data_IF_563559911864
#
_entry.id   IF_563559911864
#
_cell.length_a   1.000
_cell.length_b   1.000
_cell.length_c   1.000
_cell.angle_alpha   90.00
_cell.angle_beta   90.00
_cell.angle_gamma   90.00
#
_symmetry.space_group_name_H-M   'P 1'
#
loop_
_entity.id
_entity.type
_entity.pdbx_description
1 polymer ?
#
# COMPACT_ATOMS: atom_id res chain seq x y z
N UNK A 1 -47.72 -59.45 24.65
CA UNK A 1 -48.03 -59.35 26.04
C UNK A 1 -46.20 -59.05 26.45
N UNK A 2 -46.08 -58.06 27.19
CA UNK A 2 -46.03 -57.67 28.26
C UNK A 2 -45.07 -57.87 29.22
N UNK A 3 -44.15 -57.53 30.24
CA UNK A 3 -44.50 -55.85 30.45
C UNK A 3 -43.06 -55.35 31.44
N UNK A 4 -43.01 -54.37 30.99
CA UNK A 4 -41.91 -53.36 31.97
C UNK A 4 -42.20 -53.53 33.28
N UNK A 5 -41.18 -53.15 34.28
CA UNK A 5 -41.50 -51.79 35.64
C UNK A 5 -40.05 -50.71 35.15
N UNK A 6 -40.04 -49.84 35.13
CA UNK A 6 -40.26 -48.99 36.17
C UNK A 6 -39.33 -48.88 37.40
N UNK A 7 -38.79 -47.72 38.12
CA UNK A 7 -38.32 -46.42 37.76
C UNK A 7 -37.84 -45.99 39.18
N UNK A 8 -37.28 -44.56 39.49
CA UNK A 8 -36.81 -43.65 40.41
C UNK A 8 -35.08 -43.57 40.01
N UNK A 9 -34.34 -42.48 40.14
CA UNK A 9 -35.28 -40.95 40.47
C UNK A 9 -33.99 -40.21 40.61
N UNK A 10 -34.59 -38.92 40.15
CA UNK A 10 -33.31 -37.84 40.97
C UNK A 10 -31.50 -37.99 40.16
N UNK A 11 -31.31 -36.40 40.21
CA UNK A 11 -31.84 -35.15 39.80
C UNK A 11 -30.51 -34.29 39.52
N UNK A 12 -30.87 -33.00 38.93
CA UNK A 12 -30.40 -31.82 39.02
C UNK A 12 -28.47 -31.63 38.03
N UNK A 13 -28.58 -30.39 37.36
CA UNK A 13 -27.64 -29.67 37.35
C UNK A 13 -27.38 -28.71 35.70
N UNK A 14 -28.17 -27.60 36.15
CA UNK A 14 -28.16 -26.88 35.12
C UNK A 14 -27.23 -25.57 35.40
N UNK A 15 -26.32 -25.69 33.90
CA UNK A 15 -25.47 -23.76 34.03
C UNK A 15 -25.43 -23.60 33.08
N UNK A 16 -26.10 -22.70 32.76
CA UNK A 16 -25.98 -21.52 31.58
C UNK A 16 -25.50 -20.53 32.61
N UNK A 17 -24.06 -19.86 32.00
CA UNK A 17 -23.32 -19.08 32.08
C UNK A 17 -23.08 -18.42 31.27
N UNK A 18 -23.72 -16.75 31.45
CA UNK A 18 -23.36 -16.03 30.15
C UNK A 18 -22.24 -15.04 30.36
N UNK A 19 -21.63 -14.68 29.47
CA UNK A 19 -21.10 -13.38 28.61
C UNK A 19 -19.91 -13.58 28.71
N UNK A 20 -18.71 -13.25 27.43
CA UNK A 20 -17.41 -12.49 27.64
C UNK A 20 -17.13 -12.08 26.51
N UNK A 21 -17.87 -10.96 26.10
CA UNK A 21 -17.46 -9.62 26.00
C UNK A 21 -15.63 -9.93 25.43
N UNK A 22 -16.05 -8.91 24.24
CA UNK A 22 -14.70 -8.66 22.81
C UNK A 22 -14.59 -9.10 21.63
N UNK A 23 -15.58 -9.04 20.81
CA UNK A 23 -15.17 -9.40 19.32
C UNK A 23 -14.75 -8.03 19.42
N UNK A 24 -13.22 -8.42 18.98
CA UNK A 24 -12.05 -7.64 19.06
C UNK A 24 -12.08 -7.71 17.60
N UNK A 25 -11.99 -6.71 16.59
CA UNK A 25 -11.84 -6.29 15.39
C UNK A 25 -10.65 -6.86 15.07
N UNK A 26 -10.55 -8.34 14.88
CA UNK A 26 -9.35 -8.75 13.64
C UNK A 26 -9.85 -8.91 12.91
N UNK A 27 -9.65 -7.31 12.05
CA UNK A 27 -9.32 -8.23 10.57
C UNK A 27 -8.44 -9.12 10.41
N UNK A 28 -9.04 -10.22 9.31
CA UNK A 28 -8.05 -10.96 9.05
C UNK A 28 -6.68 -10.72 8.16
N UNK A 29 -5.86 -10.07 8.96
CA UNK A 29 -4.37 -9.45 8.46
C UNK A 29 -4.05 -10.99 7.76
N UNK A 30 -4.26 -10.93 6.15
CA UNK A 30 -3.84 -12.62 5.63
C UNK A 30 -2.43 -12.48 5.65
N UNK A 31 -1.61 -12.87 6.55
CA UNK A 31 0.05 -12.89 6.88
C UNK A 31 0.33 -13.64 5.38
N UNK A 32 0.52 -13.21 4.45
CA UNK A 32 1.01 -13.80 3.06
C UNK A 32 2.46 -14.58 3.55
N UNK A 33 2.69 -16.16 3.06
CA UNK A 33 3.45 -16.97 3.28
C UNK A 33 4.23 -16.91 2.10
N UNK A 34 5.48 -16.82 2.18
CA UNK A 34 6.46 -17.07 1.14
C UNK A 34 6.64 -18.52 0.20
N UNK A 35 5.99 -18.67 -1.07
CA UNK A 35 5.82 -19.56 -1.32
C UNK A 35 6.76 -20.39 -1.91
N UNK A 36 8.02 -19.48 -1.98
CA UNK A 36 9.27 -19.94 -2.69
C UNK A 36 10.74 -19.62 -1.85
N UNK A 37 10.65 -20.57 -0.31
CA UNK A 37 11.30 -20.76 0.54
C UNK A 37 12.46 -21.47 -0.06
N UNK A 38 12.17 -22.62 -0.35
CA UNK A 38 13.12 -23.80 -0.65
C UNK A 38 14.33 -23.25 -1.78
N UNK A 39 15.95 -23.36 -1.45
CA UNK A 39 16.78 -23.03 -2.11
C UNK A 39 17.04 -21.49 -2.02
N UNK A 40 16.38 -20.46 -0.69
CA UNK A 40 17.06 -19.51 -0.07
C UNK A 40 17.42 -19.90 1.17
N UNK A 41 18.72 -18.29 1.52
CA UNK A 41 18.52 -18.23 2.42
C UNK A 41 17.91 -17.66 3.78
N UNK A 42 17.84 -18.36 5.16
CA UNK A 42 17.23 -17.35 6.23
C UNK A 42 17.12 -16.32 5.96
N UNK A 43 18.37 -15.36 5.66
CA UNK A 43 18.06 -13.84 5.69
C UNK A 43 16.94 -13.66 4.19
N UNK A 44 17.30 -14.41 2.98
CA UNK A 44 16.36 -13.88 2.03
C UNK A 44 15.37 -13.88 2.22
N UNK A 45 14.52 -15.05 2.89
CA UNK A 45 13.44 -15.89 3.46
C UNK A 45 12.76 -14.85 3.86
N UNK A 46 13.58 -13.90 5.48
CA UNK A 46 12.96 -13.21 6.01
C UNK A 46 12.96 -11.97 5.53
N UNK A 47 13.53 -11.63 4.81
CA UNK A 47 13.02 -10.72 3.87
C UNK A 47 12.16 -10.19 3.12
N UNK A 48 12.00 -11.35 1.90
CA UNK A 48 10.84 -11.53 1.49
C UNK A 48 9.51 -11.70 2.52
N UNK A 49 9.46 -12.14 3.56
CA UNK A 49 8.36 -12.52 4.46
C UNK A 49 8.11 -10.66 4.78
N UNK A 50 9.26 -10.00 4.83
CA UNK A 50 8.86 -8.76 5.70
C UNK A 50 8.35 -7.91 4.37
N UNK A 51 8.57 -7.89 3.17
CA UNK A 51 7.94 -7.11 1.81
C UNK A 51 6.90 -7.35 1.94
N UNK A 52 6.50 -8.73 1.64
CA UNK A 52 4.83 -9.47 1.58
C UNK A 52 3.95 -9.00 2.48
N UNK A 53 4.40 -8.57 3.62
CA UNK A 53 3.64 -8.71 4.87
C UNK A 53 3.58 -6.70 5.31
N UNK A 54 4.41 -6.02 4.45
CA UNK A 54 4.16 -4.67 5.51
C UNK A 54 3.02 -4.19 5.20
N UNK A 55 2.75 -3.70 5.86
CA UNK A 55 1.63 -2.89 6.42
C UNK A 55 1.68 -1.74 5.37
N UNK A 56 2.36 -1.00 4.90
CA UNK A 56 2.15 -0.03 4.14
C UNK A 56 2.22 -0.30 2.89
N UNK A 57 2.10 -1.63 2.52
CA UNK A 57 1.47 -1.77 1.10
C UNK A 57 0.13 -2.26 1.29
N UNK A 58 -0.75 -2.68 2.12
CA UNK A 58 -1.51 -3.13 2.14
C UNK A 58 -2.71 -1.35 2.42
N UNK A 59 -2.48 -0.36 3.03
CA UNK A 59 -2.44 0.42 3.39
C UNK A 59 -2.44 1.64 2.15
N UNK A 60 -1.07 1.49 0.86
CA UNK A 60 -1.46 2.28 -0.08
C UNK A 60 -2.26 1.68 -0.68
N UNK A 61 -2.48 0.40 -0.97
CA UNK A 61 -3.71 -0.38 -1.86
C UNK A 61 -4.95 0.02 -1.50
N UNK A 62 -5.16 0.41 0.03
CA UNK A 62 -6.18 0.88 0.78
C UNK A 62 -6.93 2.06 0.22
N UNK A 63 -5.91 2.81 0.10
CA UNK A 63 -5.82 4.11 -0.48
C UNK A 63 -5.55 4.19 -1.77
N UNK A 64 -5.62 3.68 -2.59
CA UNK A 64 -5.55 3.49 -4.06
C UNK A 64 -4.19 4.31 -4.85
N UNK A 65 -2.83 4.39 -3.73
CA UNK A 65 -1.68 5.12 -3.97
C UNK A 65 -0.92 3.46 -4.86
N UNK A 66 -0.25 4.20 -5.83
CA UNK A 66 0.93 3.29 -6.63
C UNK A 66 1.65 2.58 -6.12
N UNK A 67 2.37 3.15 -5.14
CA UNK A 67 3.57 2.66 -4.28
C UNK A 67 3.18 3.51 -2.18
N UNK A 68 3.76 2.15 -1.55
CA UNK A 68 4.07 3.08 -0.29
C UNK A 68 5.00 3.97 -0.15
N UNK A 69 5.67 4.41 -1.22
CA UNK A 69 6.42 4.96 -1.03
C UNK A 69 6.02 6.80 -1.07
N UNK A 70 4.81 6.75 -1.73
CA UNK A 70 4.03 8.23 -1.72
C UNK A 70 3.28 8.45 -0.48
N UNK A 71 4.12 7.71 0.68
CA UNK A 71 3.73 8.16 1.94
C UNK A 71 4.61 9.05 2.62
N UNK A 72 5.93 8.94 1.90
CA UNK A 72 7.05 9.66 2.27
C UNK A 72 7.13 10.81 2.06
N UNK A 73 6.62 10.76 0.16
CA UNK A 73 6.55 12.55 -0.05
C UNK A 73 5.61 13.05 0.73
N UNK A 74 3.72 12.62 0.55
CA UNK A 74 3.38 13.36 1.96
C UNK A 74 3.63 13.69 3.39
N UNK A 75 4.47 12.72 3.81
CA UNK A 75 4.90 13.22 5.02
C UNK A 75 6.10 14.13 5.18
N UNK A 76 6.95 14.17 4.34
CA UNK A 76 8.08 15.56 3.83
C UNK A 76 7.37 16.96 3.74
N UNK A 77 6.37 16.50 2.57
CA UNK A 77 5.61 18.04 1.75
C UNK A 77 4.61 18.55 3.11
N UNK A 78 4.30 17.69 4.00
CA UNK A 78 2.92 18.36 5.28
C UNK A 78 4.24 18.63 6.16
N UNK A 79 5.35 18.35 6.38
CA UNK A 79 6.39 19.04 7.41
C UNK A 79 6.93 20.67 7.11
N UNK A 80 7.25 20.31 5.98
CA UNK A 80 8.21 21.03 4.91
C UNK A 80 7.60 22.17 3.99
N UNK A 81 6.34 22.36 3.25
CA UNK A 81 5.74 22.74 2.63
C UNK A 81 6.63 22.48 1.11
N UNK A 82 6.70 21.45 0.72
CA UNK A 82 7.59 21.08 -0.47
C UNK A 82 6.84 21.82 -1.48
N UNK A 83 5.97 21.34 -1.85
CA UNK A 83 4.98 20.92 -3.36
C UNK A 83 3.86 22.36 -2.64
N UNK A 84 4.06 23.34 -3.77
CA UNK A 84 2.75 24.37 -3.98
C UNK A 84 1.82 24.56 -5.02
N UNK A 85 0.57 24.73 -5.24
CA UNK A 85 0.28 25.01 -6.87
C UNK A 85 0.65 25.64 -7.46
N UNK A 86 0.90 25.69 -8.72
CA UNK A 86 1.69 25.70 -10.00
C UNK A 86 2.87 25.89 -9.44
N UNK A 87 3.44 24.65 -8.90
CA UNK A 87 5.02 24.80 -9.23
C UNK A 87 4.89 23.58 -10.34
N UNK A 88 6.69 23.79 -10.93
CA UNK A 88 7.37 22.74 -11.90
C UNK A 88 7.88 22.19 -11.32
N UNK A 89 7.32 20.88 -11.08
CA UNK A 89 8.33 19.57 -10.54
C UNK A 89 8.24 18.44 -11.53
N UNK A 90 10.11 18.33 -10.95
CA UNK A 90 10.41 16.79 -11.59
C UNK A 90 10.76 15.26 -11.05
N UNK A 91 10.12 14.85 -11.16
CA UNK A 91 10.37 13.47 -10.32
C UNK A 91 10.87 12.48 -11.14
N UNK A 92 11.95 11.99 -10.44
CA UNK A 92 13.09 11.60 -11.12
C UNK A 92 13.21 10.10 -10.25
N UNK A 93 13.24 9.09 -11.32
CA UNK A 93 12.97 7.28 -10.62
C UNK A 93 11.55 7.14 -10.59
N UNK A 94 10.59 8.00 -10.96
CA UNK A 94 9.24 7.38 -10.90
C UNK A 94 8.44 6.29 -10.56
N UNK A 95 9.26 5.48 -11.41
CA UNK A 95 8.25 4.16 -11.70
C UNK A 95 8.02 3.58 -10.03
N UNK A 96 6.79 2.92 -9.50
CA UNK A 96 5.43 2.86 -10.44
C UNK A 96 4.59 3.95 -10.61
N UNK A 97 4.94 5.42 -10.08
CA UNK A 97 4.40 6.76 -9.79
C UNK A 97 3.79 7.04 -8.65
N UNK A 98 4.50 6.88 -7.73
CA UNK A 98 3.26 7.15 -6.28
C UNK A 98 3.61 8.45 -5.91
N UNK A 99 5.31 8.84 -6.55
CA UNK A 99 5.52 10.39 -5.54
C UNK A 99 4.78 11.22 -6.83
N UNK A 100 4.94 10.67 -7.96
CA UNK A 100 4.15 11.48 -9.53
C UNK A 100 2.96 11.80 -8.66
N UNK A 101 1.81 10.78 -8.15
CA UNK A 101 0.50 10.56 -7.72
C UNK A 101 0.38 12.28 -6.68
N UNK A 102 1.02 12.11 -5.89
CA UNK A 102 1.35 12.97 -5.01
C UNK A 102 1.33 14.52 -5.54
N UNK A 103 2.08 14.47 -6.06
CA UNK A 103 2.95 15.70 -6.82
C UNK A 103 1.91 16.19 -7.66
N UNK A 104 1.24 15.70 -8.27
CA UNK A 104 -0.15 16.11 -9.00
C UNK A 104 -1.08 16.87 -8.70
N UNK A 105 -1.56 16.49 -6.99
CA UNK A 105 -2.43 16.50 -7.09
C UNK A 105 -1.88 17.72 -6.05
N UNK A 106 -1.06 17.78 -5.11
CA UNK A 106 -0.58 18.85 -4.36
C UNK A 106 -0.18 20.15 -5.42
N UNK A 107 0.38 19.99 -6.48
CA UNK A 107 0.85 21.34 -7.44
C UNK A 107 -0.36 21.57 -8.21
N UNK A 108 -1.61 20.76 -8.78
CA UNK A 108 -2.27 20.69 -9.35
C UNK A 108 -2.07 21.72 -11.09
N UNK A 109 -1.28 20.62 -12.06
CA UNK A 109 -0.73 21.37 -13.14
C UNK A 109 -2.01 21.20 -14.50
N UNK A 110 -2.37 22.39 -14.49
CA UNK A 110 -2.79 23.18 -15.60
C UNK A 110 -3.39 24.82 -15.73
N UNK A 111 -4.80 25.19 -15.91
CA UNK A 111 -5.14 26.67 -16.30
C UNK A 111 -4.41 27.45 -15.24
N UNK A 112 -3.70 27.37 -14.16
CA UNK A 112 -3.11 28.54 -13.13
C UNK A 112 -2.00 28.07 -13.37
N UNK A 113 -1.43 27.60 -14.25
CA UNK A 113 0.24 27.04 -14.08
C UNK A 113 0.52 25.75 -13.60
N UNK A 114 1.84 25.73 -13.60
CA UNK A 114 2.45 24.42 -12.84
C UNK A 114 2.62 23.23 -13.83
N UNK A 115 3.56 22.34 -13.93
CA UNK A 115 3.82 21.38 -14.71
C UNK A 115 4.72 19.98 -13.79
N UNK A 116 4.20 18.70 -14.32
CA UNK A 116 4.73 17.64 -13.25
C UNK A 116 5.56 16.99 -14.29
N UNK A 117 6.53 16.60 -14.75
CA UNK A 117 6.63 15.57 -14.97
C UNK A 117 7.90 14.30 -14.55
N UNK A 118 7.43 13.25 -14.84
CA UNK A 118 8.14 11.93 -14.35
C UNK A 118 8.80 11.03 -15.17
N UNK A 119 10.07 11.18 -14.65
CA UNK A 119 11.02 10.28 -15.60
C UNK A 119 11.24 8.88 -15.07
N UNK A 120 11.57 7.81 -15.91
CA UNK A 120 12.22 6.88 -15.38
C UNK A 120 12.64 5.96 -16.57
N UNK A 121 14.04 5.19 -15.96
CA UNK A 121 13.91 3.85 -17.46
C UNK A 121 12.99 2.98 -17.15
N UNK A 122 12.07 2.72 -16.57
CA UNK A 122 11.32 1.95 -16.67
C UNK A 122 10.05 2.44 -16.97
N UNK A 123 9.11 1.56 -18.00
CA UNK A 123 7.62 2.24 -18.43
C UNK A 123 6.85 2.60 -17.12
N UNK A 124 5.86 3.08 -16.86
CA UNK A 124 4.92 3.16 -15.99
C UNK A 124 3.41 3.70 -16.51
N UNK A 125 2.50 3.30 -15.80
CA UNK A 125 1.11 3.84 -16.20
C UNK A 125 0.95 5.31 -15.87
N UNK A 126 -0.15 5.63 -17.18
CA UNK A 126 0.02 7.15 -17.12
C UNK A 126 -0.50 7.96 -15.97
N UNK A 127 -0.46 8.85 -15.41
CA UNK A 127 -0.65 9.55 -13.93
C UNK A 127 -1.48 10.92 -14.69
N UNK A 128 -2.65 10.99 -14.34
CA UNK A 128 -3.66 12.47 -14.91
C UNK A 128 -2.77 13.38 -14.87
N UNK A 129 -2.46 14.30 -15.48
CA UNK A 129 -1.79 15.74 -14.83
C UNK A 129 -0.36 15.55 -15.10
N UNK A 130 0.13 14.34 -15.01
CA UNK A 130 1.64 14.61 -15.47
C UNK A 130 2.23 13.96 -16.65
N UNK A 131 3.39 14.31 -17.12
CA UNK A 131 4.11 14.34 -18.58
C UNK A 131 5.32 13.30 -17.98
N UNK A 132 4.83 11.74 -18.66
CA UNK A 132 6.05 10.52 -18.62
C UNK A 132 6.88 10.51 -19.32
N UNK A 133 7.95 10.26 -19.30
CA UNK A 133 9.26 10.36 -19.71
C UNK A 133 10.12 8.67 -19.32
N UNK A 134 9.67 7.99 -20.65
CA UNK A 134 10.33 6.74 -20.19
C UNK A 134 11.94 7.04 -20.98
N UNK A 135 13.06 7.42 -19.96
CA UNK A 135 13.89 7.87 -20.48
C UNK A 135 15.31 7.47 -19.79
N UNK A 136 16.69 7.41 -20.09
CA UNK A 136 17.67 7.19 -19.02
C UNK A 136 18.60 8.50 -19.08
N UNK A 137 18.31 9.05 -18.06
CA UNK A 137 18.63 10.32 -17.67
C UNK A 137 19.69 10.67 -17.69
N UNK A 138 20.64 10.14 -17.63
CA UNK A 138 22.46 10.05 -18.02
C UNK A 138 22.78 10.24 -19.55
N UNK A 139 21.60 10.04 -20.58
CA UNK A 139 22.07 10.46 -21.78
C UNK A 139 21.87 12.23 -22.20
N UNK A 140 23.11 12.53 -22.79
CA UNK A 140 23.23 13.74 -23.51
C UNK A 140 21.94 15.02 -23.99
N UNK A 141 20.83 13.74 -24.26
CA UNK A 141 19.53 14.81 -24.37
C UNK A 141 18.33 14.34 -23.78
N UNK A 142 18.89 14.01 -22.59
CA UNK A 142 17.85 13.92 -21.36
C UNK A 142 17.08 15.07 -20.62
N UNK A 143 18.28 16.37 -20.55
CA UNK A 143 18.13 17.65 -20.20
C UNK A 143 16.60 17.90 -21.21
N UNK A 144 16.93 18.00 -22.16
CA UNK A 144 16.35 19.20 -23.36
C UNK A 144 14.91 18.38 -23.66
N UNK A 145 14.31 16.76 -23.37
CA UNK A 145 13.59 16.36 -23.33
C UNK A 145 12.59 16.89 -21.84
N UNK A 146 13.50 16.57 -21.05
CA UNK A 146 12.49 17.71 -19.77
C UNK A 146 12.18 18.82 -19.16
N UNK A 147 12.97 19.73 -20.17
CA UNK A 147 12.63 21.15 -20.58
C UNK A 147 11.69 21.51 -21.28
N UNK A 148 11.50 21.05 -22.15
CA UNK A 148 10.35 20.98 -23.20
C UNK A 148 8.55 21.25 -22.10
#
# INVERSE_FOLDING_TARGET
>A
MARKPSGRGGGKGSSSGAKSSGRGLTGRNMRVRVKTARGRTASSTRWLDRQLNDPYVAEARKQGLRSRAAFKLVQLDDQYGLLRRGQKVLDIGAAPGGWTQIAVERVQPGQDGGKVIAVDIQKMEAVGGAEILCLDISLPEAPARMME
#
